data_IF_553854072933
#
_entry.id   IF_553854072933
#
_cell.length_a   1.000
_cell.length_b   1.000
_cell.length_c   1.000
_cell.angle_alpha   90.00
_cell.angle_beta   90.00
_cell.angle_gamma   90.00
#
_symmetry.space_group_name_H-M   'P 1'
#
loop_
_entity.id
_entity.type
_entity.pdbx_description
1 polymer ?
#
# COMPACT_ATOMS: atom_id res chain seq x y z
N UNK A 1 -1.56 -2.71 1.67
CA UNK A 1 0.23 -3.65 1.72
C UNK A 1 -0.51 -4.54 0.35
N UNK A 2 -1.28 -5.37 0.23
CA UNK A 2 -1.79 -6.25 -0.55
C UNK A 2 -1.74 -6.01 -2.28
N UNK A 3 -1.88 -4.92 -2.64
CA UNK A 3 -1.50 -4.33 -3.88
C UNK A 3 0.18 -4.05 -3.90
N UNK A 4 1.17 -3.66 -3.06
CA UNK A 4 2.22 -3.71 -3.07
C UNK A 4 2.67 -5.29 -3.51
N UNK A 5 2.58 -6.46 -2.84
CA UNK A 5 2.60 -7.79 -2.97
C UNK A 5 2.23 -8.10 -4.32
N UNK A 6 1.06 -7.77 -5.14
CA UNK A 6 0.69 -7.98 -6.46
C UNK A 6 1.33 -7.16 -7.21
N UNK A 7 2.23 -5.87 -7.00
CA UNK A 7 2.97 -5.41 -7.85
C UNK A 7 4.52 -6.10 -8.07
N UNK A 8 4.86 -6.47 -7.06
CA UNK A 8 5.95 -7.46 -6.95
C UNK A 8 6.31 -8.62 -7.69
N UNK A 9 4.78 -9.30 -7.38
CA UNK A 9 4.43 -10.61 -8.29
C UNK A 9 4.36 -10.08 -9.87
N UNK A 10 3.81 -8.99 -10.23
CA UNK A 10 3.99 -8.40 -11.59
C UNK A 10 5.22 -8.37 -12.08
N UNK A 11 6.54 -7.68 -11.60
CA UNK A 11 7.02 -7.36 -11.62
C UNK A 11 8.35 -8.91 -11.78
N UNK A 12 8.21 -9.64 -10.86
CA UNK A 12 8.75 -10.78 -10.67
C UNK A 12 8.16 -11.79 -12.39
N UNK A 13 7.61 -11.89 -12.89
CA UNK A 13 6.81 -12.75 -14.18
C UNK A 13 8.19 -12.73 -14.82
N UNK A 14 8.42 -11.36 -15.69
CA UNK A 14 9.16 -10.69 -16.54
C UNK A 14 9.97 -9.34 -16.30
N UNK A 15 10.91 -9.29 -15.79
CA UNK A 15 11.76 -8.42 -15.32
C UNK A 15 12.46 -8.14 -16.48
N UNK A 16 12.84 -8.49 -17.49
CA UNK A 16 13.56 -7.91 -19.17
C UNK A 16 12.33 -7.12 -19.69
N UNK A 17 10.99 -7.22 -19.43
CA UNK A 17 10.37 -6.45 -20.26
C UNK A 17 9.99 -5.12 -19.82
N UNK A 18 10.21 -4.40 -21.03
CA UNK A 18 10.17 -3.03 -20.03
C UNK A 18 8.69 -2.14 -19.86
N UNK A 19 7.93 -2.97 -20.44
CA UNK A 19 6.44 -2.80 -20.20
C UNK A 19 5.91 -3.66 -18.83
N UNK A 20 6.02 -4.71 -18.77
CA UNK A 20 5.78 -5.21 -17.21
C UNK A 20 6.61 -4.27 -15.82
N UNK A 21 7.48 -4.19 -16.62
CA UNK A 21 8.43 -3.60 -15.26
C UNK A 21 7.69 -1.94 -15.14
N UNK A 22 7.56 -1.18 -16.07
CA UNK A 22 6.56 -0.01 -15.72
C UNK A 22 5.40 -0.05 -15.12
N UNK A 23 4.18 -1.18 -15.43
CA UNK A 23 3.13 -1.55 -14.94
C UNK A 23 3.40 -1.84 -13.47
N UNK A 24 4.17 -2.62 -13.35
CA UNK A 24 4.74 -2.95 -11.71
C UNK A 24 4.90 -1.99 -11.15
N UNK A 25 5.97 -0.89 -11.27
CA UNK A 25 6.00 0.29 -10.45
C UNK A 25 5.62 0.95 -10.42
N UNK A 26 4.26 1.43 -11.22
CA UNK A 26 2.62 2.19 -11.38
C UNK A 26 2.57 1.82 -10.56
N UNK A 27 1.80 0.66 -10.59
CA UNK A 27 1.01 -0.34 -9.27
C UNK A 27 1.72 -0.28 -8.00
N UNK A 28 3.17 -0.59 -7.99
CA UNK A 28 3.57 -0.69 -6.75
C UNK A 28 3.71 0.84 -6.27
N UNK A 29 3.71 2.11 -6.46
CA UNK A 29 4.06 3.70 -6.44
C UNK A 29 2.26 4.12 -6.19
N UNK A 30 1.48 3.58 -6.68
CA UNK A 30 -0.23 4.07 -6.28
C UNK A 30 -0.78 3.37 -5.47
N UNK A 31 -0.59 1.97 -5.19
CA UNK A 31 -0.88 1.19 -4.21
C UNK A 31 -0.05 1.79 -2.63
N UNK A 32 0.80 2.28 -2.51
CA UNK A 32 2.25 2.77 -1.79
C UNK A 32 1.59 3.90 -1.25
N UNK A 33 0.94 4.87 -1.97
CA UNK A 33 0.93 6.02 -1.74
C UNK A 33 -0.71 5.96 -1.02
N UNK A 34 -1.72 5.32 -1.69
CA UNK A 34 -3.05 5.17 -1.12
C UNK A 34 -3.11 4.64 0.38
N UNK A 35 -1.74 3.64 0.63
CA UNK A 35 -1.98 3.17 1.87
C UNK A 35 -1.15 4.10 2.59
N UNK A 36 -0.62 4.89 2.17
CA UNK A 36 -0.16 6.22 2.92
C UNK A 36 -1.38 6.79 3.69
N UNK A 37 -2.24 7.13 2.30
CA UNK A 37 -2.79 8.14 2.70
C UNK A 37 -4.32 7.51 3.95
N UNK A 38 -4.37 6.01 3.74
CA UNK A 38 -5.07 5.69 4.45
C UNK A 38 -4.56 5.40 5.48
N UNK A 39 -3.36 4.87 5.73
CA UNK A 39 -3.01 4.98 7.55
C UNK A 39 -2.93 6.52 8.46
N UNK A 40 -2.47 7.63 7.42
CA UNK A 40 -2.89 8.79 7.90
C UNK A 40 -4.18 9.40 8.47
N UNK A 41 -5.48 8.80 7.78
CA UNK A 41 -6.73 8.80 8.28
C UNK A 41 -6.72 7.93 9.53
N UNK A 42 -6.27 6.88 9.48
CA UNK A 42 -6.58 6.00 10.65
C UNK A 42 -5.92 6.62 11.77
N UNK A 43 -4.81 7.04 11.81
CA UNK A 43 -3.92 7.86 12.90
C UNK A 43 -4.65 9.36 13.41
N UNK A 44 -5.27 9.64 12.49
CA UNK A 44 -6.14 10.90 12.53
C UNK A 44 -7.11 10.24 13.17
N UNK A 45 -8.29 9.13 13.25
CA UNK A 45 -9.25 8.78 13.75
C UNK A 45 -8.57 8.33 15.36
N UNK A 46 -7.50 8.35 15.66
CA UNK A 46 -7.31 7.90 17.01
C UNK A 46 -6.32 9.18 17.82
N UNK A 47 -6.10 10.65 17.36
CA UNK A 47 -5.78 11.47 18.17
C UNK A 47 -6.96 12.65 18.25
N UNK A 48 -7.94 12.57 17.16
CA UNK A 48 -9.18 13.43 16.99
C UNK A 48 -10.59 12.64 16.94
N UNK A 49 -10.44 11.87 18.12
CA UNK A 49 -11.81 10.62 18.11
C UNK A 49 -13.21 11.89 18.31
N UNK A 50 -13.62 11.63 17.21
CA UNK A 50 -15.03 11.86 17.09
C UNK A 50 -16.16 10.90 17.14
N UNK A 51 -17.56 11.07 17.43
CA UNK A 51 -18.22 10.07 17.60
C UNK A 51 -18.65 9.78 16.26
N UNK A 52 -18.63 11.19 15.44
CA UNK A 52 -19.23 11.11 13.95
C UNK A 52 -18.28 10.52 12.92
N UNK A 53 -16.68 10.97 13.47
CA UNK A 53 -15.77 10.21 12.22
C UNK A 53 -15.44 8.80 12.87
N UNK A 54 -16.37 7.98 12.53
CA UNK A 54 -15.84 6.21 12.94
C UNK A 54 -15.17 6.14 11.51
N UNK A 55 -14.87 4.86 11.15
CA UNK A 55 -14.36 4.13 10.03
C UNK A 55 -15.87 3.29 9.74
N UNK A 56 -16.06 2.96 8.83
CA UNK A 56 -17.76 2.33 8.32
C UNK A 56 -17.87 1.19 9.26
N UNK A 57 -18.94 1.05 9.51
CA UNK A 57 -19.58 -0.14 9.79
C UNK A 57 -19.47 -1.29 9.10
N UNK A 58 -19.84 -1.25 7.72
CA UNK A 58 -19.75 -1.48 6.24
C UNK A 58 -18.84 -1.38 5.33
N UNK A 59 -17.94 -2.06 5.11
CA UNK A 59 -17.19 -1.86 3.84
C UNK A 59 -17.44 -1.78 2.43
N UNK A 60 -17.48 -0.56 2.05
CA UNK A 60 -18.24 -0.15 0.88
C UNK A 60 -17.51 -1.12 -0.47
N UNK A 61 -17.61 -2.59 -0.70
CA UNK A 61 -17.10 -3.08 -2.09
C UNK A 61 -17.87 -2.95 -4.07
N UNK A 62 -17.44 -3.18 -4.68
CA UNK A 62 -17.91 -2.82 -5.64
C UNK A 62 -18.90 -4.04 -5.92
N UNK A 63 -19.72 -4.13 -6.39
CA UNK A 63 -20.74 -5.43 -6.50
C UNK A 63 -19.98 -6.65 -7.69
N UNK A 64 -19.09 -6.55 -8.42
CA UNK A 64 -18.47 -7.16 -9.12
C UNK A 64 -17.57 -8.42 -8.29
N UNK A 65 -17.40 -7.63 -6.86
CA UNK A 65 -16.20 -8.10 -6.19
C UNK A 65 -16.23 -7.66 -4.48
N UNK A 66 -17.31 -8.49 -3.77
CA UNK A 66 -17.51 -8.21 -2.57
C UNK A 66 -16.55 -8.75 -1.35
N UNK A 67 -15.48 -8.50 -1.78
CA UNK A 67 -14.09 -9.25 -1.00
C UNK A 67 -14.52 -9.25 0.56
N UNK A 68 -15.13 -9.03 0.80
CA UNK A 68 -15.78 -8.89 2.51
C UNK A 68 -16.38 -10.52 2.78
N UNK A 69 -16.99 -10.77 1.56
CA UNK A 69 -18.13 -11.88 1.26
C UNK A 69 -17.10 -13.43 0.67
N UNK A 70 -16.41 -12.74 0.02
CA UNK A 70 -15.56 -13.93 -0.51
C UNK A 70 -14.13 -14.27 0.42
N UNK A 71 -13.88 -13.64 1.25
CA UNK A 71 -12.27 -13.42 2.36
C UNK A 71 -12.91 -13.01 3.41
N UNK A 72 -13.71 -13.32 4.46
CA UNK A 72 -14.24 -12.40 5.53
C UNK A 72 -13.71 -12.21 6.52
N UNK A 73 -12.44 -13.23 6.25
CA UNK A 73 -11.35 -13.52 8.16
C UNK A 73 -10.41 -12.35 7.39
N UNK A 74 -10.04 -11.86 6.35
CA UNK A 74 -9.32 -10.24 5.98
C UNK A 74 -10.05 -9.32 5.63
N UNK A 75 -10.99 -8.88 4.78
CA UNK A 75 -11.86 -8.10 4.40
C UNK A 75 -12.72 -7.32 5.09
N UNK A 76 -13.52 -8.57 6.44
CA UNK A 76 -14.32 -8.19 7.28
C UNK A 76 -14.09 -6.39 8.09
N UNK A 77 -14.53 -5.44 8.73
CA UNK A 77 -14.05 -4.60 9.45
C UNK A 77 -15.26 -4.59 10.64
N UNK A 78 -13.84 -4.68 11.39
CA UNK A 78 -14.41 -4.61 13.36
C UNK A 78 -14.54 -3.49 13.84
N UNK A 79 -15.65 -2.75 13.71
CA UNK A 79 -15.91 -1.90 13.88
C UNK A 79 -15.51 -0.89 15.12
N UNK A 80 -14.18 -0.69 15.54
CA UNK A 80 -13.66 0.31 16.42
C UNK A 80 -12.46 0.75 15.57
N UNK A 81 -11.96 1.97 15.17
CA UNK A 81 -11.26 2.37 14.47
C UNK A 81 -10.28 3.10 15.35
N UNK A 82 -10.65 3.75 16.69
CA UNK A 82 -10.55 4.68 17.18
C UNK A 82 -9.87 3.77 18.76
N UNK A 83 -9.70 2.60 18.86
CA UNK A 83 -9.63 1.83 19.95
C UNK A 83 -8.25 1.46 19.59
N UNK A 84 -6.78 1.63 20.49
CA UNK A 84 -5.35 1.31 20.31
C UNK A 84 -5.71 -0.06 20.90
N UNK A 85 -5.68 -0.97 19.87
CA UNK A 85 -5.46 -2.68 20.66
C UNK A 85 -3.61 -3.10 20.31
N UNK A 86 -3.13 -1.74 19.20
CA UNK A 86 -1.84 -2.51 19.85
C UNK A 86 -0.51 -1.81 19.85
N UNK A 87 0.94 -1.47 20.85
CA UNK A 87 1.25 -0.64 20.61
C UNK A 87 2.63 -1.20 20.85
N UNK A 88 3.56 -0.69 20.16
CA UNK A 88 5.12 -0.97 20.32
C UNK A 88 6.20 0.25 19.91
N UNK A 89 6.93 0.39 20.98
CA UNK A 89 7.93 1.01 21.05
C UNK A 89 7.05 2.29 21.41
N UNK A 90 6.01 2.36 21.65
CA UNK A 90 4.99 3.88 21.83
C UNK A 90 4.28 4.09 20.89
N UNK A 91 4.41 3.64 19.77
CA UNK A 91 3.64 3.37 18.83
C UNK A 91 2.82 2.84 18.34
N UNK A 92 1.74 3.36 17.61
CA UNK A 92 -0.01 2.32 17.37
C UNK A 92 0.48 1.86 16.02
N UNK A 93 -0.61 1.12 15.88
CA UNK A 93 -0.14 0.17 14.93
C UNK A 93 -0.38 0.81 13.47
N UNK A 94 -1.61 2.02 13.64
CA UNK A 94 -1.72 2.79 12.23
C UNK A 94 -0.30 3.52 12.30
N UNK A 95 0.27 4.17 13.44
CA UNK A 95 1.44 5.09 12.80
C UNK A 95 2.78 4.24 12.26
N UNK A 96 2.67 3.44 13.05
CA UNK A 96 3.89 2.16 12.29
C UNK A 96 3.51 1.78 10.89
N UNK A 97 2.08 1.34 9.74
CA UNK A 97 1.73 1.60 9.07
C UNK A 97 2.32 3.30 8.21
N UNK A 98 2.20 4.33 8.78
CA UNK A 98 2.57 5.53 8.20
C UNK A 98 4.15 5.18 8.27
N UNK A 99 4.80 4.71 9.18
CA UNK A 99 6.27 4.62 8.73
C UNK A 99 6.77 3.47 7.72
N UNK A 100 5.92 2.78 7.36
CA UNK A 100 6.13 1.61 6.87
C UNK A 100 6.04 2.00 5.15
N UNK A 101 5.01 2.83 5.07
CA UNK A 101 4.24 3.17 3.31
C UNK A 101 4.94 4.24 2.95
N UNK A 102 5.69 5.66 3.97
CA UNK A 102 6.69 6.46 3.44
C UNK A 102 7.96 5.91 3.12
N UNK A 103 8.69 4.46 4.07
CA UNK A 103 9.69 3.89 4.05
C UNK A 103 9.50 3.26 2.04
N UNK A 104 8.32 2.76 2.10
CA UNK A 104 7.79 1.91 0.38
C UNK A 104 8.00 3.46 -0.54
N UNK A 105 7.55 4.62 -0.13
CA UNK A 105 7.55 5.55 -1.28
C UNK A 105 9.22 5.93 -1.05
N UNK A 106 9.50 6.00 0.18
CA UNK A 106 11.43 6.73 -0.82
C UNK A 106 12.07 5.67 -1.38
N UNK A 107 11.82 4.37 -0.96
CA UNK A 107 12.49 2.83 -1.85
C UNK A 107 11.79 2.98 -3.37
N UNK A 108 10.39 2.88 -3.59
CA UNK A 108 9.86 3.47 -5.54
C UNK A 108 10.82 4.77 -5.74
N UNK A 109 11.07 6.14 -4.74
CA UNK A 109 11.54 6.97 -5.27
C UNK A 109 12.80 6.63 -6.16
N UNK A 110 13.78 6.14 -5.06
CA UNK A 110 15.02 5.94 -5.11
C UNK A 110 15.07 5.06 -6.71
N UNK A 111 13.97 3.65 -6.61
CA UNK A 111 14.15 2.90 -7.74
C UNK A 111 14.14 3.18 -9.36
N UNK A 112 12.97 4.22 -9.41
CA UNK A 112 12.15 5.02 -10.66
C UNK A 112 13.67 6.01 -10.62
N UNK A 113 13.89 6.73 -9.51
CA UNK A 113 15.51 7.49 -10.06
C UNK A 113 16.83 6.44 -10.61
N UNK A 114 16.52 5.44 -10.16
CA UNK A 114 17.38 4.62 -10.59
C UNK A 114 17.46 4.07 -12.04
N UNK A 115 16.15 4.14 -12.30
CA UNK A 115 15.84 3.52 -13.92
C UNK A 115 16.31 4.52 -14.65
N UNK A 116 16.25 5.93 -14.50
CA UNK A 116 16.68 6.64 -16.00
C UNK A 116 18.01 6.86 -15.59
N UNK A 117 19.19 6.83 -14.50
CA UNK A 117 20.37 6.53 -15.07
C UNK A 117 21.08 5.33 -15.20
N UNK A 118 20.25 4.20 -15.00
CA UNK A 118 20.50 2.69 -15.31
C UNK A 118 20.92 2.61 -16.98
N UNK A 119 20.19 3.92 -17.84
CA UNK A 119 19.73 3.31 -19.43
C UNK A 119 20.62 3.55 -20.06
N UNK A 120 22.38 3.15 -19.48
CA UNK A 120 23.53 3.25 -20.91
C UNK A 120 24.12 2.04 -20.82
N UNK A 121 23.08 0.49 -21.01
CA UNK A 121 23.82 -1.10 -21.15
C UNK A 121 23.09 -0.82 -23.07
N UNK A 122 24.30 -0.48 -23.61
CA UNK A 122 24.82 -0.91 -24.94
C UNK A 122 24.84 -1.99 -25.03
N UNK A 123 24.00 -3.21 -25.59
CA UNK A 123 24.69 -4.12 -26.19
C UNK A 123 26.31 -4.19 -26.40
N UNK A 124 27.07 -5.02 -26.30
CA UNK A 124 28.46 -5.31 -27.06
C UNK A 124 28.58 -5.83 -28.30
N UNK A 125 27.47 -7.11 -28.58
CA UNK A 125 27.05 -8.28 -29.91
C UNK A 125 25.60 -7.87 -30.03
N UNK A 126 25.66 -7.27 -31.50
CA UNK A 126 24.92 -7.61 -32.54
C UNK A 126 24.19 -6.36 -33.78
#
# INVERSE_FOLDING_TARGET
MMGIGAAAMIGLIAPNNPLVRWVALAAWGASAYKGLMLAMQHVDYQFNPSPFATCDLFVTFPSWAPLNQWVPWMFEAYGDCAKIVWQFLGLSMPQWLVVIFAGNLIAFAFIVIAQFFGGKRKNPIQ
#
